data_IF_858787787933
#
_entry.id   IF_858787787933
#
_cell.length_a   1.000
_cell.length_b   1.000
_cell.length_c   1.000
_cell.angle_alpha   90.00
_cell.angle_beta   90.00
_cell.angle_gamma   90.00
#
_symmetry.space_group_name_H-M   'P 1'
#
loop_
_entity.id
_entity.type
_entity.pdbx_description
1 polymer ?
#
# COMPACT_ATOMS: atom_id res chain seq x y z
N UNK A 1 -11.64 -12.13 5.18
CA UNK A 1 -11.94 -10.84 5.61
C UNK A 1 -11.86 -9.78 5.77
N UNK A 2 -12.43 -8.94 6.47
CA UNK A 2 -12.74 -7.54 5.56
C UNK A 2 -12.13 -6.60 5.97
N UNK A 3 -11.55 -5.73 5.27
CA UNK A 3 -10.65 -4.35 5.05
C UNK A 3 -11.40 -3.34 5.30
N UNK A 4 -11.20 -2.69 6.22
CA UNK A 4 -11.89 -1.59 6.85
C UNK A 4 -11.02 -0.68 7.15
N UNK A 5 -11.02 0.87 7.95
CA UNK A 5 -10.34 1.62 8.29
C UNK A 5 -9.37 1.54 9.50
N UNK A 6 -9.83 0.37 10.20
CA UNK A 6 -9.16 0.10 11.28
C UNK A 6 -8.21 -1.02 11.47
N UNK A 7 -8.56 -1.67 9.85
CA UNK A 7 -7.39 -2.53 9.33
C UNK A 7 -6.25 -2.26 9.46
N UNK A 8 -4.99 -2.68 9.98
CA UNK A 8 -3.16 -2.45 10.06
C UNK A 8 -2.87 -3.73 9.31
N UNK A 9 -2.21 -2.97 8.32
CA UNK A 9 -1.53 -4.00 7.07
C UNK A 9 -0.52 -4.01 7.35
N UNK A 10 0.09 -5.47 7.11
CA UNK A 10 1.94 -6.10 6.87
C UNK A 10 1.98 -6.63 5.78
N UNK A 11 3.41 -5.38 5.02
CA UNK A 11 3.83 -6.21 4.04
C UNK A 11 4.56 -7.35 4.47
N UNK A 12 4.78 -8.66 3.26
CA UNK A 12 5.24 -9.96 3.85
C UNK A 12 7.14 -9.85 3.35
N UNK A 13 7.66 -10.28 3.96
CA UNK A 13 8.97 -10.57 4.24
C UNK A 13 9.42 -10.71 2.64
N UNK A 14 8.80 -11.36 1.70
CA UNK A 14 9.74 -12.26 0.77
C UNK A 14 9.52 -10.88 -0.32
N UNK A 15 8.63 -9.78 0.10
CA UNK A 15 9.02 -8.84 -1.29
C UNK A 15 9.56 -7.67 -1.20
N UNK A 16 10.43 -7.69 -1.88
CA UNK A 16 11.35 -6.68 -2.31
C UNK A 16 11.07 -5.40 -3.30
N UNK A 17 11.60 -4.52 -2.93
CA UNK A 17 11.00 -2.82 -3.59
C UNK A 17 12.07 -2.17 -4.52
N UNK A 18 11.76 -1.63 -5.12
CA UNK A 18 12.21 -0.62 -6.07
C UNK A 18 11.90 0.35 -6.24
N UNK A 19 12.21 1.34 -5.75
CA UNK A 19 11.85 2.72 -5.89
C UNK A 19 12.34 3.45 -7.31
N UNK A 20 11.13 3.80 -8.28
CA UNK A 20 11.00 4.52 -9.25
C UNK A 20 10.68 5.92 -9.03
N UNK A 21 11.04 6.95 -9.68
CA UNK A 21 10.32 8.61 -9.99
C UNK A 21 9.17 8.37 -9.71
N UNK A 22 8.43 7.92 -10.36
CA UNK A 22 6.70 7.74 -10.25
C UNK A 22 6.09 6.62 -9.85
N UNK A 23 7.45 5.97 -9.19
CA UNK A 23 6.46 4.61 -8.02
C UNK A 23 7.03 4.11 -7.56
N UNK A 24 7.16 2.25 -7.46
CA UNK A 24 7.52 1.65 -7.22
C UNK A 24 7.66 0.47 -8.15
N UNK A 25 8.34 -0.95 -7.84
CA UNK A 25 8.00 -1.66 -8.46
C UNK A 25 8.63 -3.16 -7.11
N UNK A 26 7.22 -3.84 -7.11
CA UNK A 26 7.20 -4.84 -6.01
C UNK A 26 7.63 -6.26 -6.80
N UNK A 27 8.12 -7.34 -5.62
CA UNK A 27 9.10 -8.31 -6.70
C UNK A 27 8.83 -9.02 -5.83
N UNK A 28 7.79 -10.19 -5.51
CA UNK A 28 7.49 -11.22 -4.55
C UNK A 28 8.76 -12.25 -4.85
N UNK A 29 9.55 -12.94 -4.07
CA UNK A 29 10.38 -13.46 -4.15
C UNK A 29 10.08 -15.21 -4.38
N UNK A 30 8.99 -15.54 -3.39
CA UNK A 30 8.59 -16.31 -3.20
C UNK A 30 7.65 -17.10 -4.19
N UNK A 31 6.58 -16.13 -4.88
CA UNK A 31 5.60 -16.25 -6.06
C UNK A 31 6.88 -15.82 -7.57
N UNK A 32 7.99 -15.52 -7.32
CA UNK A 32 9.02 -14.73 -8.56
C UNK A 32 7.70 -13.90 -9.50
N UNK A 33 6.90 -13.24 -8.81
CA UNK A 33 6.00 -12.22 -9.71
C UNK A 33 6.63 -10.30 -9.62
N UNK A 34 6.61 -9.59 -10.08
CA UNK A 34 6.54 -8.33 -10.25
C UNK A 34 5.12 -7.96 -10.10
N UNK A 35 5.08 -6.85 -9.57
CA UNK A 35 4.22 -6.14 -9.57
C UNK A 35 4.14 -3.94 -9.15
N UNK A 36 4.00 -3.18 -10.59
CA UNK A 36 3.95 -2.07 -10.97
C UNK A 36 3.25 -1.38 -9.82
N UNK A 37 3.41 -0.28 -8.88
CA UNK A 37 2.75 0.54 -8.50
C UNK A 37 2.86 2.00 -8.69
N UNK A 38 1.82 2.95 -8.80
CA UNK A 38 1.83 4.11 -9.28
C UNK A 38 2.53 4.98 -7.65
N UNK A 39 2.81 6.11 -8.07
CA UNK A 39 2.95 7.13 -6.60
C UNK A 39 1.93 6.92 -5.89
N UNK A 40 0.51 6.83 -5.92
CA UNK A 40 -0.17 6.68 -4.82
C UNK A 40 0.01 5.51 -4.08
N UNK A 41 0.21 4.60 -4.51
CA UNK A 41 0.17 2.90 -4.62
C UNK A 41 1.39 2.88 -3.69
N UNK A 42 2.46 3.26 -4.26
CA UNK A 42 4.14 3.14 -3.57
C UNK A 42 3.74 3.78 -1.94
N UNK A 43 2.65 4.98 -2.16
CA UNK A 43 3.00 5.76 -0.58
C UNK A 43 2.38 4.65 0.07
N UNK A 44 1.38 4.27 -0.48
CA UNK A 44 0.67 3.02 0.80
C UNK A 44 1.33 2.24 1.58
N UNK A 45 2.14 1.83 0.20
CA UNK A 45 3.08 0.43 0.29
C UNK A 45 3.80 0.64 1.85
N UNK A 46 4.50 1.92 1.68
CA UNK A 46 5.94 2.65 2.48
C UNK A 46 5.16 2.45 3.85
N UNK A 47 3.76 2.80 4.26
CA UNK A 47 2.72 3.00 5.32
C UNK A 47 2.11 1.23 5.67
N UNK A 48 2.77 0.34 5.23
CA UNK A 48 1.81 -1.05 5.47
C UNK A 48 3.01 -1.24 6.49
N UNK A 49 3.80 -1.05 7.55
CA UNK A 49 4.41 -1.62 8.07
C UNK A 49 3.13 -1.92 9.59
N UNK A 50 2.74 -2.56 9.98
CA UNK A 50 1.93 -2.84 10.67
C UNK A 50 2.05 -1.92 12.18
N UNK A 51 1.81 -0.47 11.59
CA UNK A 51 2.03 0.33 12.72
C UNK A 51 1.46 1.52 12.47
N UNK A 52 0.50 1.34 11.25
CA UNK A 52 -0.69 2.80 10.64
C UNK A 52 -1.92 1.45 10.41
N UNK A 53 -3.08 1.87 10.84
CA UNK A 53 -4.33 1.12 10.35
C UNK A 53 -4.26 2.20 8.92
N UNK A 54 -5.61 1.48 8.03
CA UNK A 54 -5.68 2.25 6.95
C UNK A 54 -6.30 3.73 7.13
N UNK A 55 -6.43 4.07 8.15
CA UNK A 55 -7.46 5.15 8.76
C UNK A 55 -6.33 6.39 8.58
N UNK A 56 -4.66 6.07 9.33
CA UNK A 56 -3.87 6.28 9.87
C UNK A 56 -3.05 6.67 8.50
N UNK A 57 -3.17 5.29 7.48
CA UNK A 57 -2.28 5.69 6.22
C UNK A 57 -2.53 6.76 5.34
N UNK A 58 -4.17 6.95 5.20
CA UNK A 58 -5.09 8.02 4.60
C UNK A 58 -4.54 9.40 4.93
N UNK A 59 -4.37 9.36 6.47
CA UNK A 59 -3.69 10.66 7.17
C UNK A 59 -2.19 10.92 6.50
N UNK A 60 -1.12 10.39 6.75
CA UNK A 60 0.38 10.00 6.42
C UNK A 60 0.19 10.77 4.64
N UNK A 61 -0.77 9.55 3.74
CA UNK A 61 -0.54 9.77 2.41
C UNK A 61 -1.05 11.36 2.25
N UNK A 62 -2.14 11.76 2.55
CA UNK A 62 -2.79 12.99 2.51
C UNK A 62 -1.97 14.29 2.64
N UNK A 63 -1.14 13.78 3.84
CA UNK A 63 -0.19 15.47 3.77
C UNK A 63 1.11 15.17 2.32
N UNK A 64 1.13 14.24 2.07
CA UNK A 64 2.00 13.78 0.87
C UNK A 64 1.54 14.56 -0.38
N UNK A 65 0.38 14.83 -0.52
CA UNK A 65 -0.50 15.16 -1.98
C UNK A 65 -1.08 16.63 -1.19
N UNK A 66 -1.00 17.22 -2.10
CA UNK A 66 -1.52 18.66 -2.18
C UNK A 66 -3.52 18.44 -2.78
N UNK A 67 -4.08 19.76 -2.55
CA UNK A 67 -5.44 19.33 -2.20
C UNK A 67 -6.60 18.27 -2.81
N UNK A 68 -6.15 19.25 -4.34
CA UNK A 68 -6.58 18.00 -5.34
C UNK A 68 -6.41 16.66 -5.77
N UNK A 69 -5.30 16.28 -5.35
CA UNK A 69 -5.04 15.16 -5.96
C UNK A 69 -5.17 14.00 -4.91
N UNK A 70 -5.12 14.66 -3.42
CA UNK A 70 -5.62 13.69 -2.47
C UNK A 70 -5.94 12.71 -2.26
N UNK A 71 -5.94 11.88 -2.18
CA UNK A 71 -6.72 10.23 -2.19
C UNK A 71 -7.26 10.34 -0.86
N UNK A 72 -8.82 9.72 -1.21
CA UNK A 72 -9.82 9.62 0.03
C UNK A 72 -9.78 8.14 0.20
N UNK A 73 -10.28 7.91 1.60
CA UNK A 73 -10.05 6.85 2.61
C UNK A 73 -10.42 5.87 1.82
N UNK A 74 -11.15 5.89 0.87
CA UNK A 74 -12.52 4.72 -0.12
C UNK A 74 -10.84 4.39 -1.04
N UNK A 75 -9.88 4.87 -1.58
CA UNK A 75 -9.25 4.62 -2.61
C UNK A 75 -8.04 4.17 -1.85
N UNK A 76 -7.71 4.47 -0.40
CA UNK A 76 -6.65 4.05 0.39
C UNK A 76 -7.28 2.22 0.91
N UNK A 77 -8.82 1.97 0.52
CA UNK A 77 -9.12 0.46 1.40
C UNK A 77 -8.78 -0.06 -0.42
N UNK A 78 -9.35 0.53 -1.33
CA UNK A 78 -9.22 -0.10 -2.67
C UNK A 78 -7.87 -0.63 -2.86
N UNK A 79 -6.45 0.29 -2.96
CA UNK A 79 -5.48 0.34 -2.97
C UNK A 79 -4.78 -1.32 -1.97
N UNK A 80 -5.26 -1.12 -0.64
CA UNK A 80 -4.74 -2.38 0.54
C UNK A 80 -5.57 -3.42 0.51
N UNK A 81 -7.00 -3.34 -0.46
CA UNK A 81 -7.37 -5.01 -1.05
C UNK A 81 -6.52 -5.22 -1.68
N UNK A 82 -6.50 -4.65 -3.46
CA UNK A 82 -5.60 -5.11 -4.12
C UNK A 82 -4.53 -6.15 -3.60
N UNK A 83 -3.51 -4.77 -2.96
CA UNK A 83 -2.44 -5.80 -2.23
C UNK A 83 -2.79 -7.15 -1.52
N UNK A 84 -3.88 -7.01 -1.25
CA UNK A 84 -4.19 -8.33 -0.39
C UNK A 84 -4.63 -9.60 -1.33
N UNK A 85 -5.59 -8.81 -2.17
CA UNK A 85 -5.94 -9.93 -3.09
C UNK A 85 -4.55 -10.52 -4.20
N UNK A 86 -3.68 -9.66 -4.13
CA UNK A 86 -2.30 -9.96 -4.81
C UNK A 86 -1.18 -11.16 -3.67
N UNK A 87 -1.77 -11.09 -2.85
CA UNK A 87 -0.90 -12.10 -1.43
C UNK A 87 0.23 -10.97 -0.76
N UNK A 88 0.18 -9.83 -1.15
CA UNK A 88 1.09 -8.80 -1.11
C UNK A 88 1.31 -8.88 0.84
N UNK A 89 0.04 -9.03 1.27
CA UNK A 89 0.02 -8.98 2.98
C UNK A 89 -0.39 -9.86 3.64
N UNK A 90 0.64 -9.54 4.93
CA UNK A 90 0.41 -10.74 5.65
C UNK A 90 -0.61 -10.70 6.56
N UNK A 91 -1.37 -11.45 6.66
CA UNK A 91 -2.38 -11.92 7.61
C UNK A 91 -2.21 -12.97 8.81
#
# INVERSE_FOLDING_TARGET
MEINEYFVPVTKECVEIEELDDGCILYDTEKDEVHSLNTTAASVWTCCDGNHSIMQIADVVGKCFKSESKPVLRDIIKIVKHFSEKELLTL
#
